data_IF_009093360795
#
_entry.id   IF_009093360795
#
_cell.length_a   1.000
_cell.length_b   1.000
_cell.length_c   1.000
_cell.angle_alpha   90.00
_cell.angle_beta   90.00
_cell.angle_gamma   90.00
#
_symmetry.space_group_name_H-M   'P 1'
#
loop_
_entity.id
_entity.type
_entity.pdbx_description
1 polymer ?
#
# COMPACT_ATOMS: atom_id res chain seq x y z
N UNK A 1 14.33 -1.29 -16.61
CA UNK A 1 15.10 -0.45 -15.29
C UNK A 1 16.48 -1.59 -14.86
N UNK A 2 17.43 -1.07 -14.48
CA UNK A 2 18.34 -2.30 -13.93
C UNK A 2 18.36 -2.23 -12.34
N UNK A 3 18.41 -3.66 -11.82
CA UNK A 3 18.22 -3.42 -10.10
C UNK A 3 19.56 -2.97 -9.46
N UNK A 4 18.89 -2.08 -8.44
CA UNK A 4 20.10 -1.55 -7.64
C UNK A 4 20.74 0.17 -8.36
N UNK A 5 20.08 0.60 -9.35
CA UNK A 5 19.74 1.84 -10.18
C UNK A 5 18.87 2.78 -9.77
N UNK A 6 19.07 3.56 -9.38
CA UNK A 6 17.15 4.66 -9.29
C UNK A 6 17.31 5.06 -10.96
N UNK A 7 16.02 4.69 -10.82
CA UNK A 7 15.64 4.99 -12.74
C UNK A 7 14.67 6.27 -12.48
N UNK A 8 15.19 6.89 -13.47
CA UNK A 8 14.60 8.17 -13.70
C UNK A 8 13.04 8.26 -13.26
N UNK A 9 12.42 9.63 -12.73
CA UNK A 9 11.27 9.68 -12.25
C UNK A 9 9.72 9.09 -12.76
N UNK A 10 9.72 9.93 -14.25
CA UNK A 10 9.06 9.17 -15.07
C UNK A 10 9.27 7.59 -15.83
N UNK A 11 9.98 7.02 -15.39
CA UNK A 11 10.16 5.74 -15.97
C UNK A 11 8.82 4.94 -14.68
N UNK A 12 9.20 5.65 -13.06
CA UNK A 12 8.23 4.87 -12.38
C UNK A 12 6.82 5.43 -12.73
N UNK A 13 6.57 6.57 -12.60
CA UNK A 13 5.53 7.14 -13.05
C UNK A 13 4.85 6.77 -14.20
N UNK A 14 5.20 6.37 -15.22
CA UNK A 14 4.76 5.46 -16.33
C UNK A 14 4.41 3.75 -16.26
N UNK A 15 4.93 3.06 -15.31
CA UNK A 15 4.60 1.75 -14.98
C UNK A 15 3.41 1.83 -13.96
N UNK A 16 3.77 3.19 -13.39
CA UNK A 16 2.24 3.36 -11.98
C UNK A 16 0.94 3.76 -13.11
N UNK A 17 1.17 4.82 -14.19
CA UNK A 17 0.14 4.63 -14.66
C UNK A 17 -0.43 3.41 -15.66
N UNK A 18 0.43 2.54 -16.49
CA UNK A 18 0.03 1.87 -17.39
C UNK A 18 -0.41 0.64 -16.39
N UNK A 19 0.03 0.14 -14.99
CA UNK A 19 -0.88 -0.70 -14.30
C UNK A 19 -2.24 -0.41 -13.94
N UNK A 20 -2.55 0.98 -13.75
CA UNK A 20 -3.97 1.65 -13.70
C UNK A 20 -4.61 1.10 -15.32
N UNK A 21 -3.92 1.68 -15.91
CA UNK A 21 -4.89 1.94 -17.55
C UNK A 21 -4.66 0.80 -18.39
N UNK A 22 -3.93 -0.50 -17.87
CA UNK A 22 -3.52 -1.80 -18.66
C UNK A 22 -3.37 -3.26 -17.32
N UNK A 23 -4.45 -3.39 -16.62
CA UNK A 23 -4.64 -4.29 -15.60
C UNK A 23 -4.15 -5.82 -16.26
N UNK A 24 -4.58 -6.06 -17.05
CA UNK A 24 -4.92 -7.27 -17.62
C UNK A 24 -3.26 -7.36 -18.15
N UNK A 25 -2.78 -6.61 -19.29
CA UNK A 25 -1.26 -6.54 -19.81
C UNK A 25 0.15 -6.39 -18.52
N UNK A 26 -0.41 -5.78 -17.46
CA UNK A 26 0.46 -5.72 -16.57
C UNK A 26 0.63 -6.74 -15.11
N UNK A 27 -0.54 -7.26 -14.62
CA UNK A 27 -0.06 -7.80 -13.84
C UNK A 27 0.81 -8.98 -13.67
N UNK A 28 0.65 -9.41 -14.82
CA UNK A 28 1.19 -11.28 -14.81
C UNK A 28 3.00 -11.19 -15.22
N UNK A 29 3.68 -8.91 -14.98
CA UNK A 29 5.14 -9.22 -14.98
C UNK A 29 5.16 -7.94 -13.97
N UNK A 30 4.39 -7.83 -12.95
CA UNK A 30 4.46 -6.92 -11.60
C UNK A 30 5.39 -8.02 -10.44
N UNK A 31 5.29 -9.04 -10.63
CA UNK A 31 5.99 -9.90 -9.53
C UNK A 31 7.67 -9.80 -10.07
N UNK A 32 7.79 -9.57 -11.16
CA UNK A 32 9.40 -9.46 -11.44
C UNK A 32 9.72 -7.52 -11.58
N UNK A 33 8.88 -7.13 -11.95
CA UNK A 33 8.83 -5.45 -11.58
C UNK A 33 9.15 -4.88 -10.30
N UNK A 34 8.63 -5.98 -9.40
CA UNK A 34 8.41 -5.64 -7.59
C UNK A 34 9.66 -5.79 -7.27
N UNK A 35 10.43 -7.29 -7.83
CA UNK A 35 11.91 -7.45 -7.62
C UNK A 35 12.41 -6.44 -7.83
N UNK A 36 13.39 -6.14 -8.77
CA UNK A 36 13.91 -5.24 -9.44
C UNK A 36 13.42 -4.03 -8.49
N UNK A 37 12.32 -3.68 -8.04
CA UNK A 37 12.24 -2.38 -7.57
C UNK A 37 12.27 -2.15 -6.17
N UNK A 38 11.90 -3.22 -5.53
CA UNK A 38 12.87 -3.25 -3.59
C UNK A 38 14.00 -3.08 -3.60
N UNK A 39 15.15 -2.94 -4.46
CA UNK A 39 16.58 -2.31 -3.82
C UNK A 39 17.13 -1.08 -4.25
N UNK A 40 15.82 -0.24 -4.82
CA UNK A 40 16.09 0.69 -5.20
C UNK A 40 14.92 1.24 -4.25
N UNK A 41 14.09 1.08 -3.57
CA UNK A 41 13.56 1.45 -2.17
C UNK A 41 14.31 2.60 -1.56
N UNK A 42 15.31 1.72 -0.88
CA UNK A 42 16.59 2.26 0.19
C UNK A 42 17.47 2.77 -0.48
N UNK A 43 17.59 3.76 -1.96
CA UNK A 43 18.01 4.74 -2.69
C UNK A 43 17.69 5.82 -3.02
N UNK A 44 15.99 5.74 -3.03
CA UNK A 44 15.31 6.99 -2.63
C UNK A 44 15.14 8.11 -1.56
N UNK A 45 16.42 8.68 -1.61
CA UNK A 45 16.72 9.83 -0.72
C UNK A 45 15.74 10.78 -0.68
N UNK A 46 15.67 11.26 -1.68
CA UNK A 46 14.60 12.73 -2.11
C UNK A 46 13.01 12.30 -2.26
N UNK A 47 12.06 13.31 -1.72
CA UNK A 47 11.12 12.97 -1.39
C UNK A 47 10.03 12.75 -2.78
N UNK A 48 10.54 14.09 -3.67
CA UNK A 48 9.55 13.19 -5.16
C UNK A 48 9.66 11.89 -5.38
N UNK A 49 11.21 11.38 -5.11
CA UNK A 49 11.01 9.91 -5.43
C UNK A 49 10.48 8.82 -4.54
N UNK A 50 10.75 9.62 -3.19
CA UNK A 50 9.89 8.31 -2.22
C UNK A 50 8.20 8.67 -2.77
N UNK A 51 8.07 9.50 -3.18
CA UNK A 51 6.22 10.13 -3.66
C UNK A 51 6.18 9.08 -4.75
N UNK A 52 7.10 9.14 -5.97
CA UNK A 52 6.48 8.01 -7.28
C UNK A 52 6.64 6.95 -6.88
N UNK A 53 7.68 6.13 -6.31
CA UNK A 53 7.47 4.53 -5.45
C UNK A 53 6.32 4.22 -4.97
N UNK A 54 6.28 5.19 -3.99
CA UNK A 54 4.61 5.01 -3.41
C UNK A 54 3.47 5.05 -3.97
N UNK A 55 3.41 5.92 -5.08
CA UNK A 55 2.20 6.00 -5.58
C UNK A 55 2.30 4.92 -7.16
N UNK A 56 3.28 4.17 -7.57
CA UNK A 56 3.63 3.14 -8.20
C UNK A 56 3.48 1.71 -7.33
N UNK A 57 3.82 1.80 -6.13
CA UNK A 57 2.90 0.10 -5.38
C UNK A 57 1.81 0.41 -4.97
N UNK A 58 1.13 1.56 -4.69
CA UNK A 58 -0.41 1.53 -4.71
C UNK A 58 -1.16 1.41 -6.42
N UNK A 59 -0.77 1.88 -6.84
CA UNK A 59 -1.32 1.37 -8.24
C UNK A 59 -1.20 -0.44 -9.02
N UNK A 60 -0.03 -0.80 -8.55
CA UNK A 60 0.40 -2.47 -8.39
C UNK A 60 -0.38 -3.21 -7.70
N UNK A 61 -0.75 -2.47 -6.27
CA UNK A 61 -1.58 -3.22 -5.53
C UNK A 61 -2.90 -2.98 -5.79
N UNK A 62 -3.24 -1.92 -6.12
CA UNK A 62 -4.75 -2.09 -6.58
C UNK A 62 -4.77 -2.84 -7.78
N UNK A 63 -4.25 -2.51 -8.86
CA UNK A 63 -4.49 -3.77 -9.78
C UNK A 63 -3.99 -4.82 -9.54
N UNK A 64 -3.25 -5.31 -8.69
CA UNK A 64 -3.04 -7.21 -8.46
C UNK A 64 -4.73 -7.07 -7.79
N UNK A 65 -5.47 -6.83 -6.86
CA UNK A 65 -6.33 -6.88 -6.65
C UNK A 65 -7.75 -6.79 -7.49
N UNK A 66 -7.28 -6.24 -7.89
CA UNK A 66 -8.70 -5.64 -9.47
C UNK A 66 -8.59 -6.93 -10.64
N UNK A 67 -7.20 -7.60 -10.71
CA UNK A 67 -6.64 -8.67 -11.79
C UNK A 67 -7.44 -10.11 -10.71
N UNK A 68 -7.10 -10.25 -9.27
CA UNK A 68 -7.87 -11.19 -9.03
C UNK A 68 -9.49 -11.49 -8.39
N UNK A 69 -9.86 -10.05 -8.41
CA UNK A 69 -11.44 -9.79 -8.69
C UNK A 69 -11.97 -10.69 -10.17
N UNK A 70 -11.61 -10.63 -10.62
CA UNK A 70 -12.06 -10.62 -12.39
C UNK A 70 -10.75 -11.73 -13.10
N UNK A 71 -10.67 -12.43 -12.13
CA UNK A 71 -9.70 -13.72 -13.03
C UNK A 71 -9.87 -14.78 -14.07
N UNK A 72 -11.59 -14.80 -14.32
CA UNK A 72 -12.74 -15.22 -14.98
C UNK A 72 -12.29 -14.59 -16.96
N UNK A 73 -11.75 -13.76 -16.22
CA UNK A 73 -11.79 -13.03 -17.51
C UNK A 73 -10.24 -12.42 -17.79
N UNK A 74 -9.11 -13.00 -17.08
CA UNK A 74 -7.96 -12.90 -16.87
C UNK A 74 -7.03 -13.46 -18.01
N UNK A 75 -6.07 -12.77 -19.07
CA UNK A 75 -5.60 -13.97 -19.85
C UNK A 75 -4.12 -14.33 -18.82
N UNK A 76 -4.50 -14.89 -18.00
CA UNK A 76 -3.51 -15.72 -17.06
C UNK A 76 -4.60 -16.19 -15.95
N UNK A 77 -5.49 -17.08 -15.82
CA UNK A 77 -5.98 -17.00 -14.68
C UNK A 77 -5.19 -18.08 -13.42
N UNK A 78 -4.00 -18.27 -13.78
CA UNK A 78 -3.08 -19.04 -13.06
C UNK A 78 -2.21 -18.05 -11.42
N UNK A 79 -2.50 -16.68 -11.87
CA UNK A 79 -2.03 -15.63 -10.94
C UNK A 79 -2.98 -15.63 -9.66
N UNK A 80 -1.52 -15.72 -8.58
CA UNK A 80 -2.46 -16.05 -7.45
C UNK A 80 -1.44 -14.78 -6.21
N UNK A 81 -2.40 -13.90 -5.75
CA UNK A 81 -2.12 -13.28 -4.40
C UNK A 81 -0.63 -13.70 -3.69
N UNK A 82 -0.21 -14.92 -3.52
CA UNK A 82 0.82 -15.54 -2.86
C UNK A 82 2.00 -14.88 -3.81
N UNK A 83 2.04 -14.76 -5.23
CA UNK A 83 3.08 -14.32 -5.98
C UNK A 83 4.08 -13.48 -5.38
N UNK A 84 2.79 -12.49 -5.08
CA UNK A 84 3.11 -11.08 -5.20
C UNK A 84 3.10 -10.31 -3.36
N UNK A 85 3.29 -11.64 -2.72
CA UNK A 85 3.28 -11.20 -0.96
C UNK A 85 3.95 -10.72 -0.40
N UNK A 86 5.68 -11.43 -0.57
CA UNK A 86 6.72 -11.08 -0.06
C UNK A 86 7.45 -10.08 -0.01
N UNK A 87 7.16 -9.67 -1.89
CA UNK A 87 7.60 -8.06 -1.73
C UNK A 87 6.93 -7.29 -1.86
N UNK A 88 5.75 -7.16 -1.62
CA UNK A 88 4.76 -6.09 -0.96
C UNK A 88 5.22 -6.17 0.01
N UNK A 89 5.07 -7.60 1.15
CA UNK A 89 5.13 -7.10 2.20
C UNK A 89 7.11 -6.25 2.80
N UNK A 90 7.83 -6.59 1.87
CA UNK A 90 9.29 -5.55 2.11
C UNK A 90 9.13 -4.38 1.26
N UNK A 91 8.36 -3.74 0.43
CA UNK A 91 7.83 -2.75 0.13
C UNK A 91 7.40 -1.94 1.10
N UNK A 92 5.93 -2.35 1.89
CA UNK A 92 5.39 -2.08 3.01
C UNK A 92 6.14 -1.54 4.08
N UNK A 93 7.15 -2.78 4.46
CA UNK A 93 7.77 -2.43 5.71
C UNK A 93 8.67 -1.33 5.41
N UNK A 94 9.48 -0.69 4.33
CA UNK A 94 10.47 0.15 3.87
C UNK A 94 8.95 1.75 3.96
N UNK A 95 8.01 1.33 3.39
CA UNK A 95 7.05 2.69 3.56
C UNK A 95 6.69 2.80 4.66
N UNK A 96 5.85 2.09 5.20
CA UNK A 96 5.07 2.19 6.92
C UNK A 96 6.68 2.73 7.39
N UNK A 97 7.69 2.31 7.96
CA UNK A 97 8.52 2.86 9.45
C UNK A 97 8.96 3.47 8.80
N UNK A 98 9.81 3.70 7.14
CA UNK A 98 10.48 4.95 6.97
C UNK A 98 9.86 6.05 6.85
N UNK A 99 8.93 6.10 5.37
CA UNK A 99 8.63 7.21 4.69
C UNK A 99 7.11 7.82 5.23
N UNK A 100 6.22 6.94 6.49
CA UNK A 100 4.76 7.60 6.97
C UNK A 100 5.31 8.55 7.68
N UNK A 101 6.42 8.75 8.23
CA UNK A 101 6.70 9.66 9.19
C UNK A 101 7.46 11.47 8.60
N UNK A 102 6.97 11.32 7.21
CA UNK A 102 7.68 12.14 6.45
C UNK A 102 6.78 13.89 6.62
N UNK A 103 7.89 15.26 7.01
CA UNK A 103 6.98 16.30 6.91
C UNK A 103 6.62 16.86 6.02
N UNK A 104 6.53 16.17 4.62
CA UNK A 104 5.77 16.85 3.19
C UNK A 104 4.40 15.59 3.42
N UNK A 105 3.80 16.88 3.12
CA UNK A 105 2.16 16.08 3.43
C UNK A 105 1.74 15.61 2.39
N UNK A 106 1.82 15.12 0.97
CA UNK A 106 1.59 14.89 -0.11
C UNK A 106 2.35 13.37 0.06
N UNK A 107 3.44 13.35 0.40
CA UNK A 107 4.01 12.13 0.23
C UNK A 107 3.62 11.54 1.32
N UNK A 108 3.35 11.69 2.71
CA UNK A 108 2.91 10.96 4.14
C UNK A 108 1.24 10.63 3.55
N UNK A 109 0.48 11.51 3.13
CA UNK A 109 -1.05 10.86 2.42
C UNK A 109 -0.69 9.78 1.29
N UNK A 110 0.41 9.40 0.02
CA UNK A 110 0.45 8.85 -0.88
C UNK A 110 0.90 7.27 0.03
N UNK A 111 1.95 7.28 1.20
CA UNK A 111 2.50 6.38 1.40
C UNK A 111 1.10 5.72 2.62
N UNK A 112 0.47 6.41 3.01
CA UNK A 112 -0.63 6.01 3.59
C UNK A 112 -1.84 5.12 3.06
N UNK A 113 -1.74 5.76 1.47
CA UNK A 113 -2.90 5.67 0.52
C UNK A 113 -2.04 3.73 0.44
N UNK A 114 -0.88 3.76 0.05
CA UNK A 114 0.13 2.97 -0.69
C UNK A 114 0.01 1.59 0.76
N UNK A 115 0.07 1.90 1.46
CA UNK A 115 -0.12 1.18 2.55
C UNK A 115 -1.59 0.57 2.94
N UNK A 116 -2.54 1.27 2.91
CA UNK A 116 -3.97 1.05 2.83
C UNK A 116 -4.07 -0.59 1.97
N UNK A 117 -3.42 0.16 0.55
CA UNK A 117 -3.90 -1.44 -0.18
C UNK A 117 -2.84 -2.53 -0.17
N UNK A 118 -1.79 -1.99 0.08
CA UNK A 118 -0.89 -3.35 0.69
C UNK A 118 -1.49 -4.52 1.37
N UNK A 119 -2.09 -4.08 2.14
CA UNK A 119 -2.47 -4.88 3.79
C UNK A 119 -3.14 -6.22 2.78
N UNK A 120 -4.33 -5.97 1.96
CA UNK A 120 -4.81 -6.80 1.00
C UNK A 120 -3.80 -8.08 0.45
N UNK A 121 -2.74 -7.70 0.59
CA UNK A 121 -1.49 -8.37 -0.34
C UNK A 121 -0.83 -9.19 0.69
N UNK A 122 -0.25 -8.36 1.69
CA UNK A 122 0.45 -8.76 2.74
C UNK A 122 0.67 -10.67 3.13
N UNK A 123 1.12 -11.74 3.50
CA UNK A 123 0.83 -12.48 4.17
C UNK A 123 -0.02 -12.70 5.89
N UNK A 124 -0.51 -13.46 5.70
CA UNK A 124 -1.76 -13.10 6.98
C UNK A 124 -1.14 -13.17 8.33
N UNK A 125 0.60 -14.07 8.38
CA UNK A 125 0.80 -13.32 9.78
C UNK A 125 1.48 -12.32 9.89
N UNK A 126 1.75 -11.38 8.56
CA UNK A 126 2.44 -10.36 8.84
C UNK A 126 1.78 -9.83 9.06
N UNK A 127 0.07 -9.69 8.30
CA UNK A 127 -0.42 -8.58 8.75
C UNK A 127 -0.74 -8.02 9.88
N UNK A 128 -1.07 -9.20 10.34
CA UNK A 128 -1.71 -9.48 12.02
C UNK A 128 -0.71 -8.95 12.94
N UNK A 129 0.57 -9.31 12.83
CA UNK A 129 1.75 -8.73 13.37
C UNK A 129 1.66 -7.06 13.39
N UNK A 130 1.58 -6.82 12.51
CA UNK A 130 1.71 -5.27 12.10
C UNK A 130 0.28 -4.15 12.37
N UNK A 131 -0.86 -5.09 12.48
CA UNK A 131 -2.27 -4.26 12.45
C UNK A 131 -2.01 -3.22 14.04
N UNK A 132 -1.52 -3.98 15.13
CA UNK A 132 -1.18 -2.86 16.24
C UNK A 132 -0.79 -1.60 15.85
N UNK A 133 0.44 -1.59 15.18
CA UNK A 133 0.89 -0.33 14.55
C UNK A 133 0.40 0.45 13.56
N UNK A 134 0.21 -0.53 12.51
CA UNK A 134 -0.99 0.38 11.17
C UNK A 134 -1.68 1.16 11.85
N UNK A 135 -3.11 0.89 12.84
CA UNK A 135 -3.87 1.35 12.56
C UNK A 135 -3.82 2.68 13.51
N UNK A 136 -3.20 2.61 14.60
CA UNK A 136 -2.60 3.99 15.59
C UNK A 136 -2.06 5.10 14.51
N UNK A 137 -1.36 4.29 13.59
CA UNK A 137 -0.17 4.99 12.17
C UNK A 137 -1.16 6.20 11.79
N UNK A 138 -1.95 5.19 11.06
CA UNK A 138 -3.40 6.35 10.51
C UNK A 138 -4.31 6.84 10.69
N UNK A 139 -4.38 6.42 11.72
CA UNK A 139 -5.39 7.20 12.86
C UNK A 139 -4.62 8.86 13.15
N UNK A 140 -3.58 8.37 13.62
CA UNK A 140 -2.11 9.99 13.75
C UNK A 140 -2.60 10.62 12.96
N UNK A 141 -2.60 10.11 11.29
CA UNK A 141 -2.55 11.56 9.96
C UNK A 141 -4.06 12.09 10.11
N UNK A 142 -5.02 12.08 10.63
CA UNK A 142 -6.24 12.87 10.82
C UNK A 142 -5.64 13.81 11.37
N UNK A 143 -4.87 14.45 12.89
CA UNK A 143 -4.81 15.27 13.21
C UNK A 143 -3.25 16.02 12.28
N UNK A 144 -3.18 15.65 11.66
CA UNK A 144 -2.24 16.10 10.62
C UNK A 144 -2.41 16.51 9.37
N UNK A 145 -2.87 16.04 8.84
CA UNK A 145 -3.40 16.41 7.17
C UNK A 145 -5.16 17.04 7.33
N UNK A 146 -5.37 18.08 6.51
CA UNK A 146 -6.69 18.41 6.08
C UNK A 146 -7.38 17.68 5.27
N UNK A 147 -6.82 15.93 4.03
CA UNK A 147 -7.52 15.46 3.24
C UNK A 147 -7.86 14.05 3.62
N UNK A 148 -8.90 14.38 4.29
CA UNK A 148 -9.86 13.54 5.51
C UNK A 148 -9.75 12.29 4.57
N UNK A 149 -10.73 12.27 3.73
CA UNK A 149 -11.17 11.47 2.48
C UNK A 149 -9.79 10.70 2.15
N UNK A 150 -8.36 10.69 2.10
CA UNK A 150 -7.33 9.68 1.69
C UNK A 150 -7.23 8.53 3.30
N UNK A 151 -6.70 9.58 4.32
CA UNK A 151 -6.74 8.80 5.73
C UNK A 151 -8.03 7.79 6.01
N UNK A 152 -8.87 8.08 5.91
CA UNK A 152 -10.38 7.13 5.50
C UNK A 152 -10.43 6.09 4.57
N UNK A 153 -9.85 6.52 3.62
CA UNK A 153 -9.85 5.06 2.30
C UNK A 153 -8.73 4.15 3.24
N UNK A 154 -7.69 4.82 3.61
CA UNK A 154 -6.43 3.95 3.32
C UNK A 154 -6.72 3.63 5.23
N UNK A 155 -7.18 4.04 6.11
CA UNK A 155 -8.07 3.13 7.28
C UNK A 155 -9.19 1.99 7.06
N UNK A 156 -10.19 2.25 6.07
CA UNK A 156 -10.93 1.30 5.63
C UNK A 156 -10.17 0.07 5.20
N UNK A 157 -9.56 0.21 4.09
CA UNK A 157 -8.70 -0.87 3.51
C UNK A 157 -7.93 -1.72 4.55
N UNK A 158 -7.26 -0.89 5.47
CA UNK A 158 -6.46 -1.66 6.79
C UNK A 158 -7.50 -2.76 7.47
N UNK A 159 -8.60 -1.88 7.32
CA UNK A 159 -9.78 -2.40 8.53
C UNK A 159 -10.10 -3.77 7.46
N UNK A 160 -10.41 -3.20 6.76
CA UNK A 160 -11.55 -4.37 5.45
C UNK A 160 -9.86 -5.61 5.31
N UNK A 161 -9.16 -5.64 5.26
CA UNK A 161 -7.79 -6.45 5.09
C UNK A 161 -7.56 -7.37 6.38
N UNK A 162 -8.11 -6.81 7.37
CA UNK A 162 -7.66 -7.54 8.70
C UNK A 162 -8.77 -8.15 9.11
N UNK A 163 -10.27 -7.59 8.62
CA UNK A 163 -11.20 -8.51 8.56
C UNK A 163 -11.55 -9.54 7.80
N UNK A 164 -11.24 -9.94 6.55
CA UNK A 164 -11.42 -10.49 5.59
C UNK A 164 -10.01 -11.72 6.23
N UNK A 165 -9.04 -11.56 6.50
CA UNK A 165 -8.08 -12.42 7.13
C UNK A 165 -8.62 -13.08 8.27
N UNK A 166 -9.47 -12.48 8.89
CA UNK A 166 -10.19 -12.96 10.32
C UNK A 166 -8.95 -12.69 11.47
N UNK A 167 -8.56 -11.39 11.76
CA UNK A 167 -7.54 -11.63 12.48
C UNK A 167 -8.36 -10.68 14.11
N UNK A 168 -8.12 -11.74 15.21
CA UNK A 168 -8.27 -11.28 16.67
C UNK A 168 -7.93 -10.47 17.27
N UNK A 169 -7.02 -9.72 16.68
CA UNK A 169 -5.93 -8.60 17.27
C UNK A 169 -6.77 -7.47 17.08
N UNK A 170 -7.29 -7.30 15.90
CA UNK A 170 -8.40 -6.31 15.67
C UNK A 170 -9.32 -5.39 16.75
N UNK A 171 -9.70 -6.82 17.60
CA UNK A 171 -10.91 -6.27 18.50
C UNK A 171 -9.88 -5.92 19.74
N UNK A 172 -8.72 -6.06 19.87
CA UNK A 172 -8.34 -5.20 20.76
C UNK A 172 -7.83 -3.47 20.35
N UNK A 173 -8.17 -3.48 19.04
CA UNK A 173 -8.27 -2.10 17.93
C UNK A 173 -9.28 -0.97 18.77
N UNK A 174 -10.84 -1.81 18.84
CA UNK A 174 -11.73 -1.41 18.57
C UNK A 174 -12.38 -0.08 19.22
N UNK A 175 -12.16 -0.23 20.48
CA UNK A 175 -11.89 1.24 21.43
C UNK A 175 -11.44 2.48 21.06
N UNK A 176 -9.88 2.03 20.58
CA UNK A 176 -9.81 3.52 19.93
C UNK A 176 -9.70 3.96 18.63
N UNK A 177 -10.51 2.57 17.80
CA UNK A 177 -11.01 3.03 16.38
C UNK A 177 -12.45 3.90 16.97
N UNK A 178 -13.02 3.78 17.58
CA UNK A 178 -14.56 4.38 17.87
C UNK A 178 -13.99 5.58 18.61
N UNK A 179 -13.07 5.96 18.97
CA UNK A 179 -13.33 7.11 20.03
C UNK A 179 -12.27 7.94 18.68
N UNK A 180 -11.69 7.81 18.04
CA UNK A 180 -11.15 8.51 17.02
C UNK A 180 -12.01 8.93 15.64
N UNK A 181 -12.75 7.48 15.56
CA UNK A 181 -13.98 8.25 14.70
C UNK A 181 -14.83 8.45 14.86
N UNK A 182 -15.20 8.57 16.10
CA UNK A 182 -16.75 9.45 16.45
C UNK A 182 -15.85 10.77 16.54
N UNK A 183 -14.77 11.32 17.09
CA UNK A 183 -14.22 12.48 16.67
C UNK A 183 -14.13 13.26 15.80
N UNK A 184 -14.01 12.69 15.18
CA UNK A 184 -14.01 12.76 13.15
C UNK A 184 -15.39 12.99 12.81
N UNK A 185 -16.63 12.53 13.03
CA UNK A 185 -18.05 12.82 13.00
C UNK A 185 -18.75 13.76 13.48
N UNK A 186 -18.39 14.33 14.65
CA UNK A 186 -19.01 14.74 15.86
C UNK A 186 -17.93 16.32 15.84
N UNK A 187 -17.29 16.74 15.08
CA UNK A 187 -16.65 18.09 14.70
C UNK A 187 -17.35 18.80 13.53
#
# INVERSE_FOLDING_TARGET
FQPGVLPHFFVVQTLANLSDSNVYGMVPFLSAILGTMLPMLGLAKQDNMKWVFSSALCHFSDSILEYLANLDKAPDPTVRKDTFSNEIYTAFDILFNHWLQSRESKLRLTVAEAVGSMCHLMPRDKLEEQIPRIIPAIMSLYKKNNEHYIVSKSLCQVLDASVNMGSRVLETQLEGLLFVLHQQVSA
#
